data_IF_695385029462
#
_entry.id   IF_695385029462
#
_cell.length_a   1.000
_cell.length_b   1.000
_cell.length_c   1.000
_cell.angle_alpha   90.00
_cell.angle_beta   90.00
_cell.angle_gamma   90.00
#
_symmetry.space_group_name_H-M   'P 1'
#
loop_
_entity.id
_entity.type
_entity.pdbx_description
1 polymer ?
#
# COMPACT_ATOMS: atom_id res chain seq x y z
N UNK A 1 -34.48 10.01 -16.26
CA UNK A 1 -32.97 10.10 -15.32
C UNK A 1 -32.60 9.02 -15.34
N UNK A 2 -31.37 8.80 -15.68
CA UNK A 2 -30.61 7.69 -15.05
C UNK A 2 -30.65 7.47 -13.84
N UNK A 3 -30.98 6.82 -13.25
CA UNK A 3 -30.44 6.43 -11.89
C UNK A 3 -28.94 6.29 -11.06
N UNK A 4 -28.76 7.95 -10.46
CA UNK A 4 -27.30 7.69 -9.30
C UNK A 4 -27.48 7.07 -8.74
N UNK A 5 -26.37 5.79 -9.44
CA UNK A 5 -25.91 4.62 -8.68
C UNK A 5 -24.27 5.44 -8.64
N UNK A 6 -24.43 5.89 -6.79
CA UNK A 6 -23.51 6.26 -6.71
C UNK A 6 -22.07 5.58 -7.33
N UNK A 7 -21.45 6.56 -8.34
CA UNK A 7 -19.74 6.17 -8.37
C UNK A 7 -19.01 5.70 -6.85
N UNK A 8 -18.36 4.55 -7.11
CA UNK A 8 -17.57 3.85 -6.01
C UNK A 8 -16.31 5.36 -6.17
N UNK A 9 -15.49 5.33 -4.82
CA UNK A 9 -14.53 6.09 -4.84
C UNK A 9 -13.37 5.52 -4.46
N UNK A 10 -12.35 5.76 -5.26
CA UNK A 10 -11.07 5.20 -4.67
C UNK A 10 -9.85 6.17 -4.18
N UNK A 11 -9.32 6.26 -3.33
CA UNK A 11 -8.16 7.35 -2.82
C UNK A 11 -6.87 6.31 -3.40
N UNK A 12 -5.99 7.11 -4.22
CA UNK A 12 -4.75 5.97 -4.53
C UNK A 12 -3.50 7.44 -4.05
N UNK A 13 -2.85 6.61 -3.23
CA UNK A 13 -1.05 7.54 -2.88
C UNK A 13 -0.40 6.99 -4.40
N UNK A 14 0.57 8.35 -4.19
CA UNK A 14 1.72 8.19 -5.00
C UNK A 14 0.69 8.14 -5.93
N UNK A 15 -0.52 8.27 -6.96
CA UNK A 15 -0.82 8.63 -7.98
C UNK A 15 -0.64 9.14 -9.36
N UNK A 16 0.74 9.76 -8.90
CA UNK A 16 0.87 10.49 -10.11
C UNK A 16 1.78 9.84 -11.34
N UNK A 17 2.65 8.52 -11.38
CA UNK A 17 3.29 7.87 -11.71
C UNK A 17 3.04 6.70 -11.76
N UNK A 18 4.37 6.11 -12.39
CA UNK A 18 4.21 4.36 -11.81
C UNK A 18 3.45 3.52 -11.41
N UNK A 19 3.63 2.94 -10.40
CA UNK A 19 2.45 1.84 -10.05
C UNK A 19 1.22 2.22 -9.60
N UNK A 20 0.76 3.23 -9.33
CA UNK A 20 -0.17 3.98 -8.74
C UNK A 20 -0.92 4.89 -10.25
N UNK A 21 0.03 5.06 -10.53
CA UNK A 21 -0.66 5.97 -12.09
C UNK A 21 -1.36 4.65 -13.33
N UNK A 22 -0.86 3.41 -12.93
CA UNK A 22 -1.37 2.56 -13.69
C UNK A 22 -2.66 1.53 -12.89
N UNK A 23 -2.52 2.26 -11.80
CA UNK A 23 -4.03 1.61 -10.69
C UNK A 23 -4.83 2.55 -11.06
N UNK A 24 -4.59 3.56 -11.20
CA UNK A 24 -5.57 4.93 -11.18
C UNK A 24 -6.11 4.97 -12.74
N UNK A 25 -5.45 4.25 -14.15
CA UNK A 25 -5.97 4.26 -15.21
C UNK A 25 -6.44 3.20 -15.38
N UNK A 26 -6.50 1.86 -14.56
CA UNK A 26 -7.01 0.85 -15.00
C UNK A 26 -8.22 0.62 -13.99
N UNK A 27 -8.63 1.54 -13.35
CA UNK A 27 -10.05 2.07 -12.31
C UNK A 27 -10.53 3.09 -13.62
N UNK A 28 -10.17 3.55 -14.17
CA UNK A 28 -11.13 5.01 -15.04
C UNK A 28 -11.73 3.38 -16.09
N UNK A 29 -10.60 2.93 -17.11
CA UNK A 29 -11.29 2.27 -17.77
C UNK A 29 -12.19 1.03 -17.40
N UNK A 30 -12.20 0.50 -16.12
CA UNK A 30 -13.13 -0.36 -15.91
C UNK A 30 -15.17 0.74 -15.53
N UNK A 31 -14.60 2.09 -15.12
CA UNK A 31 -15.76 2.66 -15.25
C UNK A 31 -16.38 2.40 -13.90
N UNK A 32 -17.24 3.75 -13.54
CA UNK A 32 -17.69 3.26 -12.68
C UNK A 32 -17.17 4.25 -11.07
N UNK A 33 -16.18 4.74 -11.46
CA UNK A 33 -15.23 4.96 -10.31
C UNK A 33 -15.00 6.34 -10.35
N UNK A 34 -15.38 7.48 -9.21
CA UNK A 34 -14.51 8.62 -9.07
C UNK A 34 -12.84 8.28 -8.13
N UNK A 35 -12.28 8.91 -9.12
CA UNK A 35 -10.85 8.70 -8.56
C UNK A 35 -10.07 9.84 -8.14
N UNK A 36 -9.43 9.72 -6.85
CA UNK A 36 -8.42 10.98 -6.18
C UNK A 36 -6.90 10.24 -5.96
N UNK A 37 -6.52 11.05 -6.57
CA UNK A 37 -5.01 10.89 -6.24
C UNK A 37 -4.14 11.70 -5.73
N UNK A 38 -3.41 11.34 -4.74
CA UNK A 38 -3.10 11.98 -3.20
C UNK A 38 -1.28 11.92 -4.19
N UNK A 39 -0.68 13.05 -4.09
CA UNK A 39 0.63 12.90 -4.08
C UNK A 39 1.55 14.20 -3.97
N UNK A 40 2.68 14.31 -3.80
CA UNK A 40 3.78 15.50 -3.29
C UNK A 40 3.71 16.26 -4.90
N UNK A 41 4.19 15.52 -6.12
CA UNK A 41 3.93 15.95 -7.39
C UNK A 41 3.35 16.67 -7.91
N UNK A 42 3.39 17.96 -7.59
CA UNK A 42 1.82 18.64 -8.07
C UNK A 42 2.00 18.87 -9.46
N UNK A 43 2.93 19.26 -10.45
CA UNK A 43 2.56 19.17 -11.47
C UNK A 43 1.97 17.92 -12.78
N UNK A 44 2.42 16.92 -12.26
CA UNK A 44 2.37 15.60 -12.55
C UNK A 44 0.58 15.20 -12.50
N UNK A 45 0.23 15.38 -10.69
CA UNK A 45 -0.56 14.96 -10.42
C UNK A 45 -1.75 15.50 -10.95
N UNK A 46 -1.94 16.71 -11.36
CA UNK A 46 -2.40 18.11 -12.11
C UNK A 46 -2.84 17.20 -13.98
N UNK A 47 -1.77 17.30 -14.03
CA UNK A 47 -1.50 16.35 -15.57
C UNK A 47 -1.84 14.92 -15.91
N UNK A 48 -2.09 14.26 -14.38
CA UNK A 48 -3.16 13.04 -14.42
C UNK A 48 -4.69 12.99 -14.55
N UNK A 49 -5.05 13.89 -13.56
CA UNK A 49 -6.05 14.59 -13.07
C UNK A 49 -7.02 15.58 -14.55
N UNK A 50 -6.16 15.78 -15.48
CA UNK A 50 -6.67 16.28 -16.38
C UNK A 50 -6.57 15.28 -17.87
N UNK A 51 -6.06 14.48 -17.51
CA UNK A 51 -5.81 13.16 -18.61
C UNK A 51 -6.86 12.10 -18.52
N UNK A 52 -7.01 11.55 -17.58
CA UNK A 52 -7.70 10.16 -16.58
C UNK A 52 -9.31 10.53 -16.78
N UNK A 53 -10.23 10.08 -17.04
CA UNK A 53 -11.23 10.33 -16.53
C UNK A 53 -12.18 10.42 -15.38
N UNK A 54 -12.62 11.13 -14.73
CA UNK A 54 -12.81 10.95 -12.95
C UNK A 54 -12.02 10.98 -12.30
N UNK A 55 -11.09 11.59 -12.34
CA UNK A 55 -10.20 12.08 -11.61
C UNK A 55 -9.34 12.94 -11.19
N UNK A 56 -9.30 13.31 -9.75
CA UNK A 56 -8.86 14.42 -9.16
C UNK A 56 -7.78 14.04 -8.50
N UNK A 57 -7.05 15.45 -8.33
CA UNK A 57 -5.42 15.52 -7.49
C UNK A 57 -5.59 16.40 -6.50
N UNK A 58 -5.29 15.77 -5.07
CA UNK A 58 -4.68 16.98 -4.05
C UNK A 58 -3.45 16.61 -3.79
N UNK A 59 -2.43 17.53 -3.22
CA UNK A 59 -1.03 17.73 -3.20
C UNK A 59 -1.07 17.08 -1.59
N UNK A 60 -0.09 16.68 -1.31
CA UNK A 60 0.30 16.54 -0.18
C UNK A 60 1.30 15.15 0.31
N UNK A 61 2.07 15.99 1.39
CA UNK A 61 3.66 15.09 1.48
C UNK A 61 2.62 13.61 2.72
N UNK A 62 3.38 12.62 2.66
CA UNK A 62 2.72 11.87 3.35
C UNK A 62 3.47 11.90 4.95
N UNK A 63 4.50 12.53 5.27
CA UNK A 63 5.36 12.95 6.41
C UNK A 63 4.19 14.04 7.05
N UNK A 64 3.69 14.57 6.29
CA UNK A 64 2.37 15.61 6.76
C UNK A 64 1.08 15.11 7.08
N UNK A 65 0.89 14.81 8.44
CA UNK A 65 -0.94 14.55 8.73
C UNK A 65 -1.50 15.68 8.67
N UNK A 66 -1.22 16.60 8.92
CA UNK A 66 -2.42 17.85 8.52
C UNK A 66 -2.73 17.43 7.18
N UNK A 67 -1.78 17.65 6.34
CA UNK A 67 -2.04 17.44 4.62
C UNK A 67 -2.54 16.30 3.87
N UNK A 68 -2.44 14.74 4.93
CA UNK A 68 -2.99 13.91 4.52
C UNK A 68 -4.06 14.01 4.56
N UNK A 69 -4.47 14.34 6.33
CA UNK A 69 -5.92 14.14 6.75
C UNK A 69 -6.28 15.09 5.86
N UNK A 70 -6.44 16.69 5.35
CA UNK A 70 -7.34 17.72 4.61
C UNK A 70 -7.44 16.79 3.19
N UNK A 71 -6.37 15.85 2.47
CA UNK A 71 -6.13 15.74 1.22
C UNK A 71 -7.77 13.84 0.94
N UNK A 72 -7.46 13.37 2.26
CA UNK A 72 -8.38 12.42 2.75
C UNK A 72 -9.79 12.98 2.75
N UNK A 73 -10.09 14.20 3.10
CA UNK A 73 -11.31 14.55 3.65
C UNK A 73 -12.21 15.52 2.49
N UNK A 74 -11.10 16.16 1.76
CA UNK A 74 -11.60 16.70 0.47
C UNK A 74 -11.87 15.11 -0.65
N UNK A 75 -11.24 13.95 -0.58
CA UNK A 75 -11.60 12.95 -1.46
C UNK A 75 -12.74 12.36 -1.07
N UNK A 76 -13.34 12.34 -0.03
CA UNK A 76 -14.13 11.79 1.15
C UNK A 76 -15.26 12.71 0.89
N UNK A 77 -15.05 14.40 0.64
CA UNK A 77 -16.52 15.54 0.47
C UNK A 77 -16.58 14.93 -1.14
N UNK A 78 -16.18 15.32 -1.75
CA UNK A 78 -16.07 14.94 -3.39
C UNK A 78 -16.70 13.95 -3.68
N UNK A 79 -16.15 13.07 -2.91
CA UNK A 79 -17.10 11.50 -3.60
C UNK A 79 -18.11 11.53 -2.90
N UNK A 80 -18.83 12.43 -2.08
CA UNK A 80 -20.24 12.47 -1.86
C UNK A 80 -20.57 11.30 -0.20
N UNK A 81 -19.47 11.83 0.77
CA UNK A 81 -19.28 11.24 1.64
C UNK A 81 -19.58 9.82 1.40
N UNK A 82 -18.41 9.02 0.41
CA UNK A 82 -18.72 8.03 0.06
C UNK A 82 -16.66 7.56 0.09
N UNK A 83 -16.05 6.50 0.17
CA UNK A 83 -15.04 6.35 0.06
C UNK A 83 -15.01 4.32 0.20
N UNK A 84 -14.65 3.84 -0.99
CA UNK A 84 -15.04 2.50 -1.33
C UNK A 84 -12.97 1.88 -1.48
N UNK A 85 -12.38 2.56 -2.00
CA UNK A 85 -11.35 1.35 -2.45
C UNK A 85 -9.95 2.04 -1.72
N UNK A 86 -8.91 1.95 -1.03
CA UNK A 86 -7.53 2.93 -0.64
C UNK A 86 -6.43 2.06 -1.28
N UNK A 87 -5.72 2.61 -2.52
CA UNK A 87 -4.29 1.90 -2.85
C UNK A 87 -3.01 3.40 -2.00
N UNK A 88 -2.99 2.48 -0.53
CA UNK A 88 -1.76 3.12 -0.02
C UNK A 88 -0.33 2.63 -0.63
N UNK A 89 -0.26 3.17 -1.98
CA UNK A 89 1.17 3.38 -2.73
C UNK A 89 2.40 3.93 -2.69
N UNK A 90 2.30 5.18 -2.64
CA UNK A 90 3.55 6.34 -2.13
C UNK A 90 4.28 5.25 -1.70
N UNK A 91 5.53 5.57 -1.75
CA UNK A 91 6.55 5.41 -1.44
C UNK A 91 8.54 5.80 -2.12
N UNK A 92 9.34 6.17 -1.46
CA UNK A 92 10.43 6.17 -1.94
C UNK A 92 11.77 5.20 -1.86
N UNK A 93 12.94 5.01 -2.81
CA UNK A 93 13.77 4.19 -2.24
C UNK A 93 14.56 5.01 -0.93
N UNK A 94 15.44 4.15 -0.22
CA UNK A 94 16.50 4.78 0.35
C UNK A 94 16.99 5.89 -0.01
N UNK A 95 17.50 6.76 0.65
CA UNK A 95 18.43 8.21 0.25
C UNK A 95 20.15 8.54 0.53
N UNK A 96 20.00 7.57 1.78
CA UNK A 96 21.01 7.32 2.57
C UNK A 96 21.88 6.12 2.23
N UNK A 97 23.28 6.09 1.74
CA UNK A 97 24.01 5.23 2.06
C UNK A 97 24.54 4.31 3.33
N UNK A 98 23.74 3.08 4.08
CA UNK A 98 24.12 3.24 5.24
C UNK A 98 25.23 2.36 5.20
N UNK A 99 25.92 2.24 4.33
CA UNK A 99 27.43 1.30 4.45
C UNK A 99 28.51 2.67 4.12
N UNK A 100 28.09 3.76 4.22
CA UNK A 100 29.46 4.58 4.38
C UNK A 100 30.14 4.59 4.91
N UNK A 101 31.56 4.30 4.94
CA UNK A 101 32.91 4.53 5.74
C UNK A 101 32.70 5.91 6.23
N UNK A 102 32.20 6.18 7.99
CA UNK A 102 32.61 7.34 8.29
C UNK A 102 33.89 7.80 8.95
N UNK A 103 34.48 6.86 8.54
CA UNK A 103 36.49 6.94 9.29
C UNK A 103 36.51 6.77 10.95
N UNK A 104 37.64 6.96 11.11
CA UNK A 104 37.75 6.56 12.36
C UNK A 104 38.09 8.16 13.24
N UNK A 105 36.77 8.85 13.81
CA UNK A 105 36.21 9.96 14.34
C UNK A 105 36.11 9.67 15.89
N UNK A 106 36.50 10.70 17.06
CA UNK A 106 35.43 10.61 18.36
C UNK A 106 34.17 10.77 18.44
N UNK A 107 34.18 11.55 17.23
CA UNK A 107 32.55 12.17 17.33
C UNK A 107 31.85 11.36 16.56
N UNK A 108 30.30 11.77 16.16
CA UNK A 108 29.69 10.17 16.56
C UNK A 108 29.49 10.79 14.31
N UNK A 109 29.18 9.59 13.95
CA UNK A 109 28.82 10.26 12.28
C UNK A 109 27.49 10.59 12.37
N UNK A 110 27.42 11.61 11.41
CA UNK A 110 25.93 12.36 11.02
C UNK A 110 24.79 11.64 11.17
N UNK A 111 23.91 11.80 11.54
CA UNK A 111 22.32 11.13 12.06
C UNK A 111 22.13 10.64 10.45
N UNK A 112 21.23 9.47 10.11
CA UNK A 112 21.32 8.74 9.29
C UNK A 112 19.28 9.25 8.74
N UNK A 113 19.88 9.73 7.32
CA UNK A 113 18.34 10.30 6.39
C UNK A 113 17.46 8.98 6.81
N UNK A 114 16.80 9.16 7.70
CA UNK A 114 15.20 8.34 7.72
C UNK A 114 13.55 8.81 6.99
N UNK A 115 14.31 9.38 5.76
CA UNK A 115 12.92 10.04 5.12
C UNK A 115 12.36 8.07 4.68
N UNK A 116 12.86 7.67 4.23
CA UNK A 116 12.91 6.12 3.52
C UNK A 116 11.66 5.59 4.46
N UNK A 117 11.96 5.30 5.54
CA UNK A 117 10.86 4.81 7.24
C UNK A 117 10.06 5.92 7.25
N UNK A 118 9.80 6.65 7.20
CA UNK A 118 8.89 8.20 7.60
C UNK A 118 8.20 7.72 6.68
N UNK A 119 8.35 8.30 5.03
CA UNK A 119 7.68 7.36 3.77
C UNK A 119 7.12 6.88 3.78
N UNK A 120 7.84 5.50 3.55
CA UNK A 120 7.17 4.32 3.35
C UNK A 120 6.44 3.21 4.18
N UNK A 121 6.93 3.54 5.94
CA UNK A 121 6.21 3.30 6.89
C UNK A 121 5.45 4.21 7.53
N UNK A 122 5.69 5.17 8.15
CA UNK A 122 5.25 5.94 9.44
C UNK A 122 3.30 6.65 8.40
N UNK A 123 4.40 7.07 6.67
CA UNK A 123 3.21 7.92 5.96
C UNK A 123 2.34 6.47 5.57
N UNK A 124 2.49 5.58 5.12
CA UNK A 124 1.48 3.95 5.06
C UNK A 124 0.43 4.24 6.04
N UNK A 125 0.80 3.62 7.66
CA UNK A 125 0.52 3.57 8.64
C UNK A 125 -0.84 5.31 8.93
N UNK A 126 -0.36 6.06 8.82
CA UNK A 126 -0.92 7.12 8.31
C UNK A 126 -2.18 7.03 7.44
N UNK A 127 -1.71 6.86 6.32
CA UNK A 127 -2.78 6.49 5.19
C UNK A 127 -3.75 5.55 5.18
N UNK A 128 -3.32 4.33 6.32
CA UNK A 128 -3.92 3.60 6.59
C UNK A 128 -5.19 4.00 7.61
N UNK A 129 -4.90 4.48 8.21
CA UNK A 129 -5.67 4.96 9.54
C UNK A 129 -6.79 6.00 9.31
N UNK A 130 -6.55 6.85 7.86
CA UNK A 130 -7.33 7.89 7.70
C UNK A 130 -8.33 7.24 6.50
N UNK A 131 -7.67 6.53 6.24
CA UNK A 131 -8.55 5.40 4.64
C UNK A 131 -9.65 4.41 5.82
N UNK A 132 -9.25 3.81 7.27
CA UNK A 132 -10.08 3.13 8.37
C UNK A 132 -11.45 4.35 8.40
N UNK A 133 -11.11 5.99 8.94
CA UNK A 133 -11.91 6.53 9.68
C UNK A 133 -12.94 6.72 8.26
N UNK A 134 -12.26 7.33 7.27
CA UNK A 134 -13.41 7.58 5.88
C UNK A 134 -14.45 6.47 5.18
N UNK A 135 -13.35 5.14 5.31
CA UNK A 135 -14.36 3.93 4.40
C UNK A 135 -15.66 3.83 6.01
N UNK A 136 -15.01 3.78 7.61
CA UNK A 136 -16.22 3.59 8.38
C UNK A 136 -17.53 4.74 8.32
N UNK A 137 -17.18 5.36 7.73
CA UNK A 137 -18.32 6.47 7.27
C UNK A 137 -19.17 6.23 5.97
N UNK A 138 -18.73 5.14 5.78
CA UNK A 138 -19.23 5.10 3.91
C UNK A 138 -20.19 3.53 4.57
N UNK A 139 -21.58 3.78 3.05
CA UNK A 139 -22.62 3.33 2.95
C UNK A 139 -22.24 1.57 2.95
N UNK A 140 -20.76 1.39 2.42
CA UNK A 140 -20.60 0.15 1.51
C UNK A 140 -19.43 -0.22 2.39
N UNK A 141 -18.87 -1.40 2.69
CA UNK A 141 -17.69 -1.94 3.05
C UNK A 141 -16.55 -1.42 2.09
N UNK A 142 -15.53 -1.36 2.37
CA UNK A 142 -14.03 -1.06 1.42
C UNK A 142 -12.90 -2.23 1.64
N UNK A 143 -12.26 -1.78 0.89
CA UNK A 143 -10.65 -2.30 0.44
C UNK A 143 -9.67 -1.04 0.24
N UNK A 144 -8.70 -2.27 1.34
CA UNK A 144 -7.43 -1.23 1.21
C UNK A 144 -6.77 -2.35 1.06
N UNK A 145 -5.68 -1.62 -0.31
CA UNK A 145 -4.29 -2.35 -0.97
C UNK A 145 -2.94 -1.48 -0.39
N UNK A 146 -2.40 -2.38 0.18
CA UNK A 146 -0.80 -1.49 0.45
C UNK A 146 0.67 -1.95 -0.26
N UNK A 147 1.07 -1.12 -0.36
CA UNK A 147 2.22 -1.49 -1.28
C UNK A 147 3.34 -1.31 -0.25
N UNK A 148 3.91 -3.01 -0.30
CA UNK A 148 4.90 -2.89 0.17
C UNK A 148 6.36 -3.56 -0.90
N UNK A 149 6.74 -4.59 -0.68
CA UNK A 149 7.93 -4.78 -1.71
C UNK A 149 8.38 -6.44 -1.84
N UNK A 150 9.02 -7.05 -2.92
CA UNK A 150 10.06 -7.88 -2.30
C UNK A 150 11.00 -8.00 -0.86
N UNK A 151 11.16 -6.49 -1.17
CA UNK A 151 12.12 -6.26 -0.13
C UNK A 151 11.61 -6.25 1.28
N UNK A 152 10.40 -6.42 1.32
CA UNK A 152 9.50 -6.64 2.71
C UNK A 152 9.57 -8.32 2.73
N UNK A 153 9.95 -9.15 2.93
CA UNK A 153 9.89 -10.19 2.56
C UNK A 153 11.30 -11.23 2.51
N UNK A 154 12.71 -10.35 1.60
CA UNK A 154 13.35 -10.82 1.45
C UNK A 154 14.41 -9.76 2.04
N UNK A 155 15.73 -9.92 1.87
CA UNK A 155 16.60 -8.71 2.16
C UNK A 155 16.70 -7.91 0.80
N UNK A 156 16.97 -6.42 1.00
CA UNK A 156 17.48 -5.75 0.14
C UNK A 156 19.01 -5.31 0.41
N UNK A 157 19.97 -5.77 -0.29
CA UNK A 157 21.62 -5.48 0.14
C UNK A 157 22.12 -4.22 0.00
N UNK A 158 21.19 -3.19 -0.91
CA UNK A 158 21.43 -2.03 -1.50
C UNK A 158 20.73 -1.03 -0.55
N UNK A 159 19.68 -1.57 -0.30
CA UNK A 159 18.67 -0.56 0.79
C UNK A 159 18.43 -1.00 1.86
N UNK A 160 18.97 -1.34 2.84
CA UNK A 160 18.36 -1.64 3.86
C UNK A 160 17.50 -0.91 5.04
N UNK A 161 17.56 0.23 5.01
CA UNK A 161 16.62 1.21 5.74
C UNK A 161 15.10 0.93 4.83
N UNK A 162 15.00 0.80 3.68
CA UNK A 162 14.04 0.96 2.83
C UNK A 162 13.21 -0.79 3.28
N UNK A 163 14.61 -1.71 3.29
CA UNK A 163 13.93 -3.29 3.10
C UNK A 163 13.06 -3.14 4.18
N UNK A 164 13.74 -2.57 5.74
CA UNK A 164 13.48 -2.78 7.57
C UNK A 164 11.81 -1.92 7.23
N UNK A 165 11.79 -0.54 6.04
CA UNK A 165 9.96 0.03 6.80
C UNK A 165 9.30 -1.23 5.76
N UNK A 166 9.33 -1.65 4.80
CA UNK A 166 8.73 -2.54 3.65
C UNK A 166 8.35 -4.11 4.32
N UNK A 167 9.40 -4.25 5.25
CA UNK A 167 8.95 -5.43 6.55
C UNK A 167 8.22 -5.24 7.53
N UNK A 168 8.04 -3.55 7.81
CA UNK A 168 7.46 -3.26 8.91
C UNK A 168 6.03 -3.26 8.25
N UNK A 169 5.75 -2.99 7.22
CA UNK A 169 4.32 -2.76 6.73
C UNK A 169 3.91 -4.09 5.97
N UNK A 170 4.48 -5.34 5.61
CA UNK A 170 4.16 -6.46 5.55
C UNK A 170 3.63 -7.01 7.27
N UNK A 171 4.46 -6.41 7.96
CA UNK A 171 3.78 -6.81 9.55
C UNK A 171 3.12 -6.38 9.80
N UNK A 172 2.67 -4.72 9.68
CA UNK A 172 1.40 -3.91 10.42
C UNK A 172 0.44 -4.31 9.38
N UNK A 173 0.30 -4.83 8.26
CA UNK A 173 -0.67 -5.55 7.55
C UNK A 173 -1.41 -6.83 8.33
N UNK A 174 -0.51 -7.55 8.47
CA UNK A 174 -1.01 -9.15 8.87
C UNK A 174 -1.69 -8.76 10.24
N UNK A 175 -0.85 -7.44 10.98
CA UNK A 175 -1.83 -7.62 12.39
C UNK A 175 -3.10 -6.50 12.79
N UNK A 176 -3.38 -6.09 11.29
CA UNK A 176 -4.93 -4.75 11.58
C UNK A 176 -5.61 -5.93 10.81
N UNK A 177 -4.98 -6.56 9.61
CA UNK A 177 -6.61 -7.30 8.47
C UNK A 177 -7.62 -7.72 9.50
N UNK A 178 -6.81 -8.55 10.05
CA UNK A 178 -8.45 -9.86 10.80
C UNK A 178 -9.05 -8.97 11.59
N UNK A 179 -8.59 -7.81 12.66
CA UNK A 179 -9.59 -6.99 13.21
C UNK A 179 -10.76 -6.01 12.59
N UNK A 180 -9.80 -5.06 11.40
CA UNK A 180 -10.60 -4.47 10.31
C UNK A 180 -11.80 -5.38 10.00
N UNK A 181 -11.57 -6.22 9.81
CA UNK A 181 -12.57 -7.01 9.28
C UNK A 181 -13.65 -7.30 10.24
N UNK A 182 -13.29 -8.06 11.01
CA UNK A 182 -14.28 -8.25 12.44
C UNK A 182 -14.76 -7.19 12.74
N UNK A 183 -14.42 -6.04 12.74
CA UNK A 183 -15.36 -4.73 13.49
C UNK A 183 -15.47 -3.52 12.40
N UNK A 184 -14.83 -3.58 11.56
CA UNK A 184 -15.65 -2.69 10.33
C UNK A 184 -16.35 -3.41 9.01
N UNK A 185 -15.71 -4.50 8.51
CA UNK A 185 -15.93 -5.09 7.45
C UNK A 185 -14.68 -4.71 6.46
N UNK A 186 -13.72 -4.33 6.85
CA UNK A 186 -12.73 -3.31 5.75
C UNK A 186 -11.48 -4.34 5.26
N UNK A 187 -11.28 -4.86 4.11
CA UNK A 187 -10.56 -6.16 3.70
C UNK A 187 -8.91 -5.06 3.80
N UNK A 188 -8.15 -5.68 3.98
CA UNK A 188 -6.58 -5.30 3.88
C UNK A 188 -5.37 -6.30 3.27
N UNK A 189 -4.90 -5.58 2.17
CA UNK A 189 -4.26 -6.53 1.25
C UNK A 189 -2.79 -6.30 1.66
N UNK A 190 -1.86 -7.15 1.24
CA UNK A 190 -0.65 -6.26 0.96
C UNK A 190 0.14 -6.81 -0.67
N UNK A 191 0.76 -5.57 -1.05
CA UNK A 191 0.98 -6.35 -2.72
C UNK A 191 2.87 -5.78 -2.45
N UNK A 192 3.51 -7.11 -2.60
CA UNK A 192 5.01 -7.28 -2.64
C UNK A 192 5.38 -7.36 -3.65
N UNK A 193 5.43 -5.97 -4.82
CA UNK A 193 5.87 -5.77 -6.27
C UNK A 193 7.11 -6.91 -6.61
N UNK A 194 7.87 -7.49 -7.45
CA UNK A 194 9.19 -7.29 -7.94
C UNK A 194 10.16 -6.50 -8.25
N UNK A 195 10.90 -6.12 -9.32
CA UNK A 195 11.27 -5.01 -9.72
C UNK A 195 10.17 -4.77 -11.09
N UNK A 196 9.80 -3.59 -10.98
CA UNK A 196 8.99 -2.62 -11.45
C UNK A 196 9.65 -1.26 -12.35
N UNK A 197 9.91 -1.46 -13.35
CA UNK A 197 10.66 0.00 -13.49
C UNK A 197 9.73 1.13 -13.75
N UNK A 198 9.76 1.74 -13.12
CA UNK A 198 9.88 3.18 -12.61
C UNK A 198 10.48 4.06 -11.96
N UNK A 199 9.90 5.46 -11.79
CA UNK A 199 10.78 6.77 -11.86
C UNK A 199 10.77 6.97 -9.78
N UNK A 200 10.89 5.60 -9.55
CA UNK A 200 11.39 5.24 -8.11
C UNK A 200 12.86 5.55 -7.39
N UNK A 201 13.65 5.36 -9.03
CA UNK A 201 14.96 5.32 -9.14
C UNK A 201 15.32 6.20 -10.30
N UNK A 202 16.02 6.43 -10.60
CA UNK A 202 16.62 7.34 -11.96
C UNK A 202 16.47 6.03 -13.05
N UNK A 203 15.83 6.33 -13.97
CA UNK A 203 15.77 5.31 -15.18
C UNK A 203 16.80 4.71 -15.75
N UNK A 204 17.66 5.67 -15.88
CA UNK A 204 19.41 4.89 -16.14
C UNK A 204 19.64 3.61 -15.26
N UNK A 205 19.47 3.87 -14.02
CA UNK A 205 19.80 2.88 -12.67
C UNK A 205 19.29 2.03 -13.33
N UNK A 206 17.85 1.24 -13.61
CA UNK A 206 17.65 0.22 -14.81
C UNK A 206 17.92 -0.38 -15.55
N UNK A 207 19.05 -0.06 -16.21
CA UNK A 207 19.42 -0.41 -17.24
C UNK A 207 20.46 -1.70 -16.98
N UNK A 208 20.90 -1.70 -15.91
CA UNK A 208 21.72 -2.74 -15.04
C UNK A 208 21.23 -4.26 -15.22
N UNK A 209 19.68 -4.08 -14.95
CA UNK A 209 18.55 -5.83 -15.42
C UNK A 209 17.98 -5.46 -16.38
N UNK A 210 18.54 -7.47 -15.76
CA UNK A 210 18.26 -8.37 -17.53
C UNK A 210 16.68 -7.71 -17.30
N UNK A 211 16.48 -7.32 -19.09
CA UNK A 211 14.32 -7.03 -18.98
C UNK A 211 13.55 -7.98 -18.52
N UNK A 212 14.46 -9.15 -19.04
CA UNK A 212 13.01 -10.04 -18.48
C UNK A 212 12.53 -10.14 -16.67
N UNK A 213 13.47 -9.52 -15.82
CA UNK A 213 13.18 -9.77 -14.48
C UNK A 213 11.75 -8.37 -14.27
N UNK A 214 11.74 -7.50 -15.41
CA UNK A 214 10.70 -6.66 -15.26
C UNK A 214 9.29 -7.09 -14.61
N UNK A 215 8.64 -7.08 -14.27
CA UNK A 215 7.16 -6.92 -13.70
C UNK A 215 6.65 -5.57 -14.05
N UNK A 216 5.73 -6.38 -15.18
CA UNK A 216 4.48 -5.38 -16.42
C UNK A 216 3.68 -4.36 -15.44
N UNK A 217 3.47 -2.86 -15.91
CA UNK A 217 2.57 -2.46 -14.99
C UNK A 217 1.11 -2.48 -15.02
N UNK A 218 0.91 -3.33 -16.03
CA UNK A 218 -0.74 -4.13 -16.33
C UNK A 218 -0.86 -5.01 -15.20
N UNK A 219 -0.16 -6.13 -14.83
CA UNK A 219 0.34 -6.88 -13.73
C UNK A 219 0.14 -6.34 -12.48
N UNK A 220 0.53 -5.56 -12.06
CA UNK A 220 0.91 -4.57 -11.28
C UNK A 220 -1.04 -4.19 -10.27
N UNK A 221 -1.11 -3.37 -11.61
CA UNK A 221 -2.76 -3.27 -11.67
C UNK A 221 -4.09 -4.25 -11.81
N UNK A 222 -3.70 -5.40 -12.46
CA UNK A 222 -4.25 -6.69 -12.12
C UNK A 222 -4.30 -7.18 -10.71
N UNK A 223 -3.15 -7.37 -9.90
CA UNK A 223 -2.87 -7.61 -8.58
C UNK A 223 -3.79 -6.92 -7.55
N UNK A 224 -3.64 -5.19 -7.93
CA UNK A 224 -4.16 -4.98 -7.08
C UNK A 224 -5.47 -4.85 -7.04
N UNK A 225 -6.21 -4.72 -8.29
CA UNK A 225 -7.73 -4.43 -8.49
C UNK A 225 -8.19 -6.14 -8.08
N UNK A 226 -7.51 -7.01 -8.40
CA UNK A 226 -8.03 -8.61 -7.90
C UNK A 226 -7.78 -8.29 -6.51
N UNK A 227 -7.28 -7.88 -5.72
CA UNK A 227 -7.00 -7.89 -4.05
C UNK A 227 -8.40 -6.66 -3.87
N UNK A 228 -8.43 -5.51 -4.46
CA UNK A 228 -9.15 -4.79 -4.16
C UNK A 228 -11.03 -5.71 -3.95
N UNK A 229 -11.23 -5.93 -5.38
CA UNK A 229 -12.55 -6.47 -5.79
C UNK A 229 -12.94 -8.04 -4.58
N UNK A 230 -11.30 -8.55 -3.69
CA UNK A 230 -11.94 -9.72 -2.94
C UNK A 230 -12.90 -10.45 -3.16
N UNK A 231 -12.58 -11.24 -5.11
CA UNK A 231 -13.31 -12.60 -5.48
C UNK A 231 -12.22 -13.50 -5.36
N UNK A 232 -12.38 -14.82 -5.32
CA UNK A 232 -11.52 -16.03 -5.41
C UNK A 232 -10.81 -15.74 -6.34
N UNK A 233 -9.45 -16.01 -6.19
CA UNK A 233 -8.47 -16.20 -7.05
C UNK A 233 -6.98 -17.56 -6.91
N UNK A 234 -6.59 -17.57 -8.02
CA UNK A 234 -5.14 -18.73 -7.62
C UNK A 234 -4.22 -18.12 -8.15
N UNK A 235 -3.56 -18.32 -7.83
CA UNK A 235 -2.07 -18.26 -7.70
C UNK A 235 -1.50 -18.85 -8.59
N UNK A 236 0.04 -18.45 -9.00
CA UNK A 236 0.63 -19.35 -10.08
C UNK A 236 1.33 -20.48 -9.52
N UNK A 237 1.19 -20.90 -8.55
CA UNK A 237 1.60 -22.10 -7.79
C UNK A 237 0.45 -23.29 -7.76
N UNK A 238 -0.65 -22.56 -7.92
CA UNK A 238 -2.27 -23.32 -8.16
C UNK A 238 -2.91 -23.01 -6.26
N UNK A 239 -2.20 -22.60 -5.36
CA UNK A 239 -2.94 -22.19 -4.29
C UNK A 239 -4.02 -21.35 -4.42
N UNK A 240 -5.45 -22.09 -4.06
CA UNK A 240 -6.42 -21.57 -4.09
C UNK A 240 -6.81 -20.39 -3.24
N UNK A 241 -6.95 -18.93 -3.47
CA UNK A 241 -7.89 -18.56 -1.75
C UNK A 241 -9.13 -17.92 -2.42
N UNK A 242 -10.13 -18.40 -1.40
CA UNK A 242 -11.67 -17.66 -1.87
C UNK A 242 -11.42 -16.35 -1.28
N UNK A 243 -12.88 -15.83 -1.75
CA UNK A 243 -13.56 -14.47 -1.29
C UNK A 243 -13.45 -14.73 -0.22
N UNK A 244 -13.70 -15.42 1.12
CA UNK A 244 -13.92 -15.41 2.52
C UNK A 244 -12.06 -15.25 2.96
N UNK A 245 -11.55 -15.64 1.94
CA UNK A 245 -9.84 -15.63 2.52
C UNK A 245 -9.14 -14.84 2.12
N UNK A 246 -9.66 -13.84 1.21
CA UNK A 246 -9.18 -12.56 0.47
C UNK A 246 -9.04 -11.49 1.15
N UNK A 247 -8.47 -11.47 2.74
CA UNK A 247 -8.42 -10.55 3.59
C UNK A 247 -6.87 -11.37 4.53
N UNK A 248 -6.01 -10.22 4.62
CA UNK A 248 -4.54 -10.04 5.43
C UNK A 248 -3.65 -10.77 3.70
N UNK A 249 -3.92 -11.06 3.08
CA UNK A 249 -3.28 -11.89 1.99
C UNK A 249 -1.58 -10.80 1.74
N UNK A 250 -0.89 -11.31 1.96
CA UNK A 250 0.66 -10.71 1.22
C UNK A 250 0.72 -11.25 -0.35
N UNK A 251 0.45 -10.74 -1.19
CA UNK A 251 0.80 -11.28 -2.47
C UNK A 251 1.77 -10.44 -3.43
N UNK A 252 2.69 -11.09 -3.54
CA UNK A 252 4.11 -10.85 -4.91
C UNK A 252 3.82 -10.96 -5.92
N UNK A 253 3.94 -10.05 -6.66
CA UNK A 253 3.77 -9.48 -8.16
C UNK A 253 5.02 -9.85 -8.95
N UNK A 254 4.74 -10.78 -9.31
CA UNK A 254 6.98 -11.03 -10.56
C UNK A 254 6.57 -11.30 -11.71
N UNK A 255 6.70 -10.82 -12.42
CA UNK A 255 6.97 -10.63 -13.97
C UNK A 255 5.84 -10.77 -14.60
N UNK A 256 4.71 -12.26 -14.93
CA UNK A 256 3.49 -12.05 -15.40
C UNK A 256 2.95 -12.74 -14.11
N UNK A 257 3.36 -13.09 -13.35
CA UNK A 257 2.71 -13.81 -11.98
C UNK A 257 2.29 -13.55 -11.09
N UNK A 258 1.62 -13.96 -10.53
CA UNK A 258 1.46 -13.46 -8.53
C UNK A 258 1.84 -14.91 -7.66
N UNK A 259 1.95 -14.57 -6.62
CA UNK A 259 2.33 -15.51 -5.61
C UNK A 259 1.79 -14.89 -4.59
N UNK A 260 0.64 -16.03 -3.56
CA UNK A 260 0.37 -15.29 -2.54
C UNK A 260 1.86 -16.23 -1.52
N UNK A 261 2.06 -15.37 -0.19
CA UNK A 261 2.80 -15.39 0.73
C UNK A 261 2.56 -15.69 1.90
N UNK A 262 2.44 -16.86 2.22
CA UNK A 262 1.79 -17.30 3.91
C UNK A 262 3.40 -16.64 5.01
N UNK A 263 2.19 -16.34 5.91
CA UNK A 263 3.11 -16.00 7.32
C UNK A 263 4.18 -17.10 7.92
N UNK A 264 4.94 -16.78 8.29
CA UNK A 264 6.31 -17.29 8.72
C UNK A 264 5.21 -18.39 9.64
N UNK A 265 5.92 -19.82 9.87
CA UNK A 265 5.52 -21.02 10.59
C UNK A 265 5.81 -20.58 11.99
N UNK A 266 5.12 -20.95 13.29
CA UNK A 266 5.28 -20.59 14.50
C UNK A 266 6.49 -21.60 15.15
N UNK A 267 7.36 -21.67 15.49
CA UNK A 267 8.25 -22.25 16.20
C UNK A 267 7.99 -23.55 16.80
N UNK A 268 6.75 -23.37 17.71
CA UNK A 268 5.98 -24.20 18.52
C UNK A 268 4.19 -23.81 19.03
N UNK A 269 3.78 -24.34 19.49
CA UNK A 269 2.05 -24.25 19.89
C UNK A 269 2.51 -23.18 20.95
N UNK A 270 3.49 -22.52 21.75
CA UNK A 270 3.62 -21.96 22.97
C UNK A 270 4.02 -20.47 22.40
N UNK A 271 4.24 -20.28 21.36
CA UNK A 271 4.23 -18.82 20.08
C UNK A 271 3.31 -19.18 19.69
N UNK A 272 2.15 -19.90 18.60
CA UNK A 272 1.24 -19.18 18.28
C UNK A 272 0.17 -19.21 19.74
N UNK A 273 0.37 -19.55 20.95
CA UNK A 273 -0.61 -19.21 21.70
C UNK A 273 -0.10 -17.59 22.15
N UNK A 274 1.13 -17.10 22.09
CA UNK A 274 1.38 -15.74 22.40
C UNK A 274 1.54 -15.04 21.88
N UNK A 275 1.29 -15.29 19.94
CA UNK A 275 0.76 -14.31 19.63
C UNK A 275 -0.66 -14.42 19.35
N UNK A 276 -1.49 -15.31 19.28
CA UNK A 276 -2.97 -15.24 19.58
C UNK A 276 -3.40 -14.59 20.89
N UNK A 277 -2.67 -14.53 21.73
CA UNK A 277 -2.76 -13.78 22.84
C UNK A 277 -2.57 -12.21 22.85
N UNK A 278 -2.22 -11.50 21.82
CA UNK A 278 -2.21 -10.23 21.15
C UNK A 278 -3.04 -9.59 20.28
N UNK A 279 -4.21 -10.97 20.22
CA UNK A 279 -5.01 -10.60 19.20
C UNK A 279 -6.07 -9.53 20.16
N UNK A 280 -6.49 -8.58 19.21
CA UNK A 280 -7.47 -7.15 19.86
C UNK A 280 -8.59 -7.43 20.57
N UNK A 281 -9.16 -9.00 20.64
CA UNK A 281 -10.14 -9.62 21.68
C UNK A 281 -9.56 -9.63 22.44
N UNK A 282 -8.59 -10.77 22.67
CA UNK A 282 -7.96 -10.79 24.08
C UNK A 282 -7.22 -9.99 24.32
N UNK A 283 -7.58 -8.90 24.02
CA UNK A 283 -6.38 -7.43 24.77
C UNK A 283 -7.29 -6.39 25.32
N UNK A 284 -8.49 -6.80 25.81
CA UNK A 284 -9.47 -5.69 25.42
C UNK A 284 -8.99 -4.33 27.02
N UNK A 285 -8.51 -5.23 27.56
CA UNK A 285 -7.91 -4.09 28.98
C UNK A 285 -7.02 -3.33 28.72
N UNK A 286 -6.22 -3.43 27.42
CA UNK A 286 -5.01 -3.03 27.15
C UNK A 286 -4.80 -1.76 26.51
N UNK A 287 -5.97 -1.95 25.21
CA UNK A 287 -5.74 -0.89 23.92
C UNK A 287 -6.73 -0.64 23.65
N UNK A 288 -8.22 -1.13 24.20
CA UNK A 288 -9.50 -0.78 23.51
C UNK A 288 -10.09 0.40 24.49
N UNK A 289 -9.97 0.38 25.93
CA UNK A 289 -10.46 0.72 26.67
C UNK A 289 -9.81 2.08 27.54
N UNK A 290 -8.98 3.01 26.72
CA UNK A 290 -8.38 3.72 27.21
C UNK A 290 -8.89 5.06 26.09
#
# INVERSE_FOLDING_TARGET
MASLTSQKVAVVTGGSGGMGLAVVQALAARGGWQIHIIDIKEAEGKEVAASVPNTSFHQADLTNYAQLGAAFKAAFVAGNQRLDFVFANAGILERANFYVDTGRSIEPPPEMNMTSVDVNLKGCINSVHLARHYIRQSPEKGSIVITSSCSGLWPSFCAPTYAAAKHGVVGFARSIADWFYKADGIRVNALCPGAVKTPIIPMASWESYPEHVFTPLDQISKVVLMLADGEDFVDAKGIKITAKEAIGQTVVANGKNFYVVKAPEYCDELMEAVVEGTRVENQAGFAINK
#
